data_IF_898251948313
#
_entry.id   IF_898251948313
#
_cell.length_a   1.000
_cell.length_b   1.000
_cell.length_c   1.000
_cell.angle_alpha   90.00
_cell.angle_beta   90.00
_cell.angle_gamma   90.00
#
_symmetry.space_group_name_H-M   'P 1'
#
loop_
_entity.id
_entity.type
_entity.pdbx_description
1 polymer ?
#
# COMPACT_ATOMS: atom_id res chain seq x y z
N UNK A 1 -3.46 5.88 2.18
CA UNK A 1 -3.94 6.76 1.30
C UNK A 1 -3.55 8.04 1.61
N UNK A 2 -2.95 9.03 1.92
CA UNK A 2 -2.59 10.37 2.74
C UNK A 2 -4.05 11.58 1.85
N UNK A 3 -4.57 11.94 2.57
CA UNK A 3 -5.91 12.86 2.25
C UNK A 3 -5.59 13.92 2.78
N UNK A 4 -5.90 15.40 2.53
CA UNK A 4 -6.52 16.28 2.70
C UNK A 4 -8.06 16.52 3.62
N UNK A 5 -8.27 17.43 4.15
CA UNK A 5 -9.47 17.69 5.02
C UNK A 5 -10.81 17.48 3.62
N UNK A 6 -10.33 17.82 2.27
CA UNK A 6 -11.65 17.42 1.64
C UNK A 6 -11.66 16.14 0.87
N UNK A 7 -10.76 15.10 1.66
CA UNK A 7 -10.45 13.57 0.80
C UNK A 7 -9.53 13.40 -0.13
N UNK A 8 -9.56 14.96 -0.47
CA UNK A 8 -8.28 14.88 -2.22
C UNK A 8 -6.99 14.22 -1.33
N UNK A 9 -6.62 13.00 -2.11
CA UNK A 9 -5.23 12.61 -2.03
C UNK A 9 -3.98 13.46 -2.77
N UNK A 10 -3.03 13.27 -2.54
CA UNK A 10 -1.99 14.00 -3.08
C UNK A 10 -1.98 14.36 -5.02
N UNK A 11 -2.66 12.96 -5.85
CA UNK A 11 -2.93 13.02 -6.56
C UNK A 11 -4.20 13.58 -6.66
N UNK A 12 -4.39 14.78 -7.91
CA UNK A 12 -5.50 15.62 -7.89
C UNK A 12 -6.42 14.86 -9.01
N UNK A 13 -7.75 14.98 -8.36
CA UNK A 13 -8.75 14.47 -8.98
C UNK A 13 -8.89 12.87 -8.65
N UNK A 14 -7.89 12.50 -7.12
CA UNK A 14 -8.19 11.26 -6.71
C UNK A 14 -8.76 11.30 -5.53
N UNK A 15 -9.74 10.79 -4.72
CA UNK A 15 -10.46 10.80 -3.16
C UNK A 15 -10.00 9.54 -3.04
N UNK A 16 -9.75 9.11 -1.48
CA UNK A 16 -9.80 8.39 -0.61
C UNK A 16 -10.45 8.13 0.75
N UNK A 17 -11.05 7.24 0.90
CA UNK A 17 -12.19 7.40 2.26
C UNK A 17 -12.12 5.96 3.15
N UNK A 18 -11.85 5.77 4.03
CA UNK A 18 -12.36 4.83 5.09
C UNK A 18 -11.02 4.28 5.62
N UNK A 19 -10.86 2.98 5.31
CA UNK A 19 -9.44 2.36 6.12
C UNK A 19 -8.52 2.26 5.23
N UNK A 20 -8.50 2.74 3.92
CA UNK A 20 -7.69 2.91 2.89
C UNK A 20 -7.26 4.30 3.11
N UNK A 21 -7.45 5.32 3.89
CA UNK A 21 -7.67 6.34 3.85
C UNK A 21 -6.58 7.13 4.86
N UNK A 22 -5.64 8.02 4.81
CA UNK A 22 -5.89 8.97 6.14
C UNK A 22 -5.63 10.08 6.09
N UNK A 23 -6.56 10.74 6.68
CA UNK A 23 -7.35 12.06 6.80
C UNK A 23 -6.91 12.78 8.50
N UNK A 24 -6.11 11.74 8.82
CA UNK A 24 -5.71 12.02 10.01
C UNK A 24 -6.28 12.22 11.56
N UNK A 25 -7.40 11.93 11.51
CA UNK A 25 -8.65 11.60 12.38
C UNK A 25 -8.06 10.71 13.66
N UNK A 26 -7.76 9.48 13.21
CA UNK A 26 -7.35 8.19 13.89
C UNK A 26 -5.88 8.45 14.91
N UNK A 27 -4.88 9.71 14.05
CA UNK A 27 -3.86 9.48 14.42
C UNK A 27 -2.77 8.11 14.62
N UNK A 28 -2.78 7.57 16.01
CA UNK A 28 -2.05 6.40 15.96
C UNK A 28 -2.47 5.47 16.36
N UNK A 29 -3.67 5.65 17.21
CA UNK A 29 -4.95 4.83 17.65
C UNK A 29 -6.04 5.27 17.22
N UNK A 30 -6.79 4.44 16.71
CA UNK A 30 -8.09 4.38 16.13
C UNK A 30 -8.84 4.46 17.32
N UNK A 31 -9.71 5.08 17.68
CA UNK A 31 -11.06 4.94 18.77
C UNK A 31 -12.01 4.14 18.31
N UNK A 32 -12.85 3.15 19.19
CA UNK A 32 -13.28 2.11 18.57
C UNK A 32 -14.79 2.36 18.27
N UNK A 33 -15.03 1.29 17.86
CA UNK A 33 -16.80 1.92 17.28
C UNK A 33 -16.68 3.10 16.42
N UNK A 34 -15.72 3.92 15.72
CA UNK A 34 -15.65 5.42 14.98
C UNK A 34 -15.30 5.13 13.44
N UNK A 35 -15.23 3.75 12.82
CA UNK A 35 -15.40 4.14 11.44
C UNK A 35 -16.41 4.26 10.45
N UNK A 36 -17.31 3.48 11.44
CA UNK A 36 -18.80 3.51 11.44
C UNK A 36 -19.17 4.79 10.83
N UNK A 37 -19.17 5.90 11.97
CA UNK A 37 -19.49 7.09 11.61
C UNK A 37 -18.44 7.59 10.42
N UNK A 38 -16.88 7.71 10.43
CA UNK A 38 -16.28 7.72 9.37
C UNK A 38 -16.58 7.87 7.89
N UNK A 39 -16.87 6.39 7.81
CA UNK A 39 -16.58 6.14 6.43
C UNK A 39 -18.44 6.57 6.16
N UNK A 40 -19.25 6.67 6.65
CA UNK A 40 -20.53 7.29 5.97
C UNK A 40 -20.27 9.02 6.25
N UNK A 41 -19.90 10.04 7.26
CA UNK A 41 -19.11 11.20 7.51
C UNK A 41 -18.31 11.66 6.19
N UNK A 42 -17.32 10.99 6.03
CA UNK A 42 -16.35 11.14 4.96
C UNK A 42 -16.71 10.75 3.44
N UNK A 43 -17.41 9.57 3.24
CA UNK A 43 -18.01 9.09 2.15
C UNK A 43 -19.00 10.48 1.18
N UNK A 44 -20.03 10.49 2.42
CA UNK A 44 -20.75 12.12 2.09
C UNK A 44 -19.87 13.20 1.09
N UNK A 45 -18.49 13.58 2.02
CA UNK A 45 -17.96 14.95 1.60
C UNK A 45 -17.41 14.28 0.70
N UNK A 46 -16.67 13.17 0.44
CA UNK A 46 -15.87 12.91 -0.28
C UNK A 46 -16.63 13.03 -2.07
N UNK A 47 -17.68 12.52 -2.14
CA UNK A 47 -18.87 11.63 -3.00
C UNK A 47 -19.20 13.39 -3.47
N UNK A 48 -19.46 14.60 -2.51
CA UNK A 48 -19.53 16.03 -2.69
C UNK A 48 -18.54 16.85 -3.77
N UNK A 49 -17.40 16.48 -2.79
CA UNK A 49 -16.03 16.63 -3.76
C UNK A 49 -15.78 16.34 -5.13
N UNK A 50 -15.92 14.64 -5.07
CA UNK A 50 -15.50 14.56 -6.51
C UNK A 50 -16.98 14.83 -7.55
N UNK A 51 -18.01 15.03 -7.02
CA UNK A 51 -18.95 15.11 -8.08
C UNK A 51 -18.97 16.95 -8.39
N UNK A 52 -17.92 18.03 -7.98
CA UNK A 52 -17.76 19.52 -8.42
C UNK A 52 -16.31 18.96 -8.92
N UNK A 53 -15.24 17.97 -8.62
CA UNK A 53 -14.77 18.02 -9.44
C UNK A 53 -14.75 17.28 -10.69
N UNK A 54 -15.52 16.16 -11.16
CA UNK A 54 -15.79 16.02 -11.98
C UNK A 54 -16.67 16.96 -13.03
N UNK A 55 -17.80 17.69 -12.44
CA UNK A 55 -18.49 18.73 -13.35
C UNK A 55 -17.07 20.16 -14.19
N UNK A 56 -15.38 20.14 -13.58
CA UNK A 56 -15.01 21.12 -13.75
C UNK A 56 -13.37 20.14 -14.69
N UNK A 57 -13.74 18.70 -14.76
CA UNK A 57 -12.74 17.51 -15.25
C UNK A 57 -12.93 18.50 -16.70
N UNK A 58 -11.50 18.27 -17.19
CA UNK A 58 -11.01 18.20 -18.51
C UNK A 58 -11.24 16.89 -19.03
N UNK A 59 -11.39 16.52 -20.59
CA UNK A 59 -11.13 15.37 -21.55
C UNK A 59 -9.91 14.34 -20.98
N UNK A 60 -10.08 13.53 -20.38
CA UNK A 60 -8.45 12.44 -20.67
C UNK A 60 -7.65 12.42 -21.89
N UNK A 61 -6.41 12.82 -21.41
CA UNK A 61 -5.67 12.16 -22.67
C UNK A 61 -5.51 10.72 -23.50
N UNK A 62 -6.20 11.16 -24.23
CA UNK A 62 -6.35 8.85 -24.58
C UNK A 62 -4.97 8.67 -24.96
N UNK A 63 -4.63 9.10 -25.45
CA UNK A 63 -2.76 8.80 -26.16
C UNK A 63 -2.08 8.14 -24.89
N UNK A 64 -2.25 8.71 -23.76
CA UNK A 64 -1.44 9.09 -22.40
C UNK A 64 -2.00 7.43 -21.61
N UNK A 65 -3.47 7.21 -21.93
CA UNK A 65 -4.29 6.40 -21.23
C UNK A 65 -3.61 4.55 -22.24
N UNK A 66 -3.66 5.07 -23.83
CA UNK A 66 -3.14 3.57 -24.35
C UNK A 66 -1.71 3.01 -24.44
N UNK A 67 -0.72 4.74 -23.80
CA UNK A 67 0.31 3.43 -23.41
C UNK A 67 0.65 3.24 -22.17
N UNK A 68 -0.36 3.66 -21.18
CA UNK A 68 -0.32 3.25 -19.88
C UNK A 68 -1.16 1.76 -19.93
N UNK A 69 -1.89 1.41 -21.16
CA UNK A 69 -2.35 0.32 -20.56
C UNK A 69 -1.50 -1.02 -21.19
N UNK A 70 -0.91 -0.33 -22.67
CA UNK A 70 0.27 -1.01 -23.48
C UNK A 70 1.65 -1.76 -22.52
N UNK A 71 1.81 -0.50 -21.45
CA UNK A 71 2.63 -0.93 -20.57
C UNK A 71 2.55 -2.06 -19.24
N UNK A 72 1.28 -1.80 -18.86
CA UNK A 72 0.78 -2.65 -17.98
C UNK A 72 0.70 -4.12 -19.11
N UNK A 73 -0.36 -3.84 -19.97
CA UNK A 73 0.26 -5.49 -20.83
C UNK A 73 0.97 -6.45 -20.47
N UNK A 74 2.24 -5.37 -21.01
CA UNK A 74 3.48 -5.90 -21.11
C UNK A 74 4.11 -6.53 -20.14
N UNK A 75 4.05 -5.66 -18.87
CA UNK A 75 4.16 -6.20 -17.89
C UNK A 75 3.61 -7.23 -16.95
N UNK A 76 2.64 -7.70 -17.42
CA UNK A 76 1.68 -8.82 -17.31
C UNK A 76 2.31 -10.03 -17.89
N UNK A 77 2.63 -9.72 -19.15
CA UNK A 77 2.96 -10.65 -20.00
C UNK A 77 4.41 -11.23 -19.73
N UNK A 78 4.88 -10.43 -19.19
CA UNK A 78 6.24 -10.46 -18.50
C UNK A 78 5.96 -11.27 -17.86
N UNK A 79 5.72 -10.87 -16.50
CA UNK A 79 5.53 -11.69 -15.33
C UNK A 79 4.80 -13.09 -15.82
N UNK A 80 3.97 -13.43 -16.18
CA UNK A 80 3.35 -14.94 -16.63
C UNK A 80 4.13 -15.50 -17.55
N UNK A 81 4.92 -15.09 -17.95
CA UNK A 81 6.14 -15.98 -18.95
C UNK A 81 7.66 -15.79 -18.17
N UNK A 82 7.31 -15.10 -16.84
CA UNK A 82 8.99 -15.15 -16.24
C UNK A 82 9.21 -16.79 -16.03
N UNK A 83 10.60 -17.04 -15.89
CA UNK A 83 11.07 -18.11 -15.59
C UNK A 83 11.73 -18.45 -14.59
N UNK A 84 11.18 -19.01 -13.03
CA UNK A 84 11.74 -19.08 -12.18
C UNK A 84 11.69 -20.64 -11.19
N UNK A 85 11.83 -20.05 -10.18
CA UNK A 85 11.67 -21.25 -9.32
C UNK A 85 11.14 -20.78 -7.70
N UNK A 86 10.57 -19.94 -7.77
CA UNK A 86 9.88 -19.45 -6.28
C UNK A 86 8.35 -19.82 -6.82
N UNK A 87 8.00 -19.84 -5.44
CA UNK A 87 6.18 -20.08 -5.37
C UNK A 87 5.63 -18.35 -4.53
N UNK A 88 4.83 -18.14 -4.91
CA UNK A 88 4.54 -16.98 -4.26
C UNK A 88 3.88 -17.05 -3.09
N UNK A 89 3.23 -18.58 -3.12
CA UNK A 89 2.37 -18.87 -1.74
C UNK A 89 3.21 -18.92 -0.45
N UNK A 90 4.61 -19.83 -0.79
CA UNK A 90 5.56 -19.78 0.09
C UNK A 90 6.04 -18.48 0.59
N UNK A 91 6.44 -17.43 -0.18
CA UNK A 91 6.80 -16.05 -0.27
C UNK A 91 5.95 -15.28 0.66
N UNK A 92 4.48 -15.68 0.40
CA UNK A 92 3.69 -14.65 1.40
C UNK A 92 3.16 -15.34 2.64
N UNK A 93 3.65 -16.06 2.63
CA UNK A 93 3.50 -17.17 4.04
C UNK A 93 4.54 -16.91 4.67
N UNK A 94 5.67 -16.72 4.53
CA UNK A 94 7.64 -16.26 4.92
C UNK A 94 6.95 -14.96 5.77
N UNK A 95 6.26 -14.03 5.02
CA UNK A 95 6.06 -12.94 4.67
C UNK A 95 4.76 -12.79 6.11
N UNK A 96 3.97 -13.20 6.07
CA UNK A 96 3.24 -13.17 6.87
C UNK A 96 3.60 -14.07 8.36
N UNK A 97 4.56 -14.50 8.69
CA UNK A 97 5.43 -15.14 9.91
C UNK A 97 6.01 -14.13 10.31
N UNK A 98 6.93 -13.51 9.30
CA UNK A 98 7.97 -12.72 9.40
C UNK A 98 7.12 -10.95 10.17
N UNK A 99 6.44 -10.91 9.50
CA UNK A 99 5.40 -9.85 10.20
C UNK A 99 4.72 -9.94 11.53
N UNK A 100 4.52 -11.28 11.97
CA UNK A 100 3.64 -11.67 12.89
C UNK A 100 4.79 -11.33 14.06
N UNK A 101 6.28 -11.60 13.66
CA UNK A 101 6.99 -12.17 14.61
C UNK A 101 7.50 -10.83 15.50
N UNK A 102 7.51 -9.66 14.24
CA UNK A 102 8.42 -8.50 14.13
C UNK A 102 8.21 -6.97 14.24
N UNK A 103 6.54 -7.13 14.25
CA UNK A 103 4.97 -6.36 13.88
C UNK A 103 4.35 -6.16 15.10
N UNK A 104 3.79 -7.29 15.59
CA UNK A 104 2.96 -7.91 17.04
C UNK A 104 2.74 -7.00 18.14
N UNK A 105 2.49 -7.19 19.03
CA UNK A 105 1.99 -6.23 20.19
C UNK A 105 3.64 -5.63 20.62
N UNK A 106 4.47 -6.66 20.75
CA UNK A 106 5.70 -6.11 21.78
C UNK A 106 6.68 -6.09 20.20
N UNK A 107 7.54 -5.20 20.49
CA UNK A 107 8.47 -5.08 19.10
C UNK A 107 9.96 -4.11 19.96
N UNK A 108 10.75 -5.07 19.85
CA UNK A 108 12.03 -4.32 19.89
C UNK A 108 12.97 -3.79 18.41
N UNK A 109 13.97 -2.89 18.91
CA UNK A 109 14.63 -2.92 17.57
C UNK A 109 15.11 -3.32 16.24
N UNK A 110 15.90 -5.00 17.11
CA UNK A 110 16.16 -5.88 16.65
C UNK A 110 15.33 -6.87 16.13
N UNK A 111 14.09 -7.09 16.42
CA UNK A 111 12.98 -8.07 15.91
C UNK A 111 12.32 -7.49 14.42
N UNK A 112 12.08 -5.77 14.26
CA UNK A 112 11.60 -5.00 13.73
C UNK A 112 12.79 -4.88 12.33
N UNK A 113 13.98 -5.02 12.29
CA UNK A 113 15.52 -5.04 12.18
C UNK A 113 15.36 -6.33 10.95
N UNK A 114 15.04 -7.54 11.63
CA UNK A 114 15.39 -8.55 11.53
C UNK A 114 14.20 -8.77 10.22
N UNK A 115 12.91 -8.03 10.71
CA UNK A 115 11.79 -8.37 9.73
C UNK A 115 11.95 -7.37 8.70
N UNK A 116 12.48 -6.28 8.70
CA UNK A 116 12.80 -5.25 7.47
C UNK A 116 13.71 -6.00 6.74
N UNK A 117 14.91 -6.71 6.86
CA UNK A 117 16.13 -7.65 6.06
C UNK A 117 15.46 -8.74 5.42
N UNK A 118 14.12 -9.36 6.32
CA UNK A 118 14.01 -10.58 5.63
C UNK A 118 12.59 -10.17 4.55
N UNK A 119 11.99 -8.65 4.43
CA UNK A 119 11.16 -8.50 3.75
C UNK A 119 12.01 -8.39 2.22
N UNK A 120 13.60 -8.02 2.64
CA UNK A 120 14.20 -7.13 1.40
C UNK A 120 14.49 -8.52 0.45
N UNK A 121 14.89 -9.42 1.68
CA UNK A 121 15.23 -10.76 0.59
C UNK A 121 14.08 -11.33 -0.17
N UNK A 122 13.03 -11.40 0.82
CA UNK A 122 11.42 -11.86 -0.25
C UNK A 122 11.22 -10.99 -1.35
N UNK A 123 11.65 -9.35 -1.31
CA UNK A 123 11.26 -9.07 -2.66
C UNK A 123 12.43 -9.48 -3.67
N UNK A 124 13.72 -9.46 -3.42
CA UNK A 124 14.43 -10.19 -4.37
C UNK A 124 13.91 -11.34 -4.92
N UNK A 125 13.70 -12.52 -3.99
CA UNK A 125 13.40 -13.78 -4.08
C UNK A 125 12.11 -13.12 -5.10
N UNK A 126 10.89 -12.58 -5.02
CA UNK A 126 10.09 -11.97 -5.55
C UNK A 126 9.82 -11.93 -7.39
N UNK A 127 11.18 -11.66 -7.77
CA UNK A 127 11.43 -11.50 -8.90
C UNK A 127 12.00 -12.60 -9.81
N UNK A 128 11.82 -13.60 -9.02
CA UNK A 128 12.14 -14.73 -9.42
C UNK A 128 10.56 -16.03 -9.57
N UNK A 129 10.27 -15.04 -9.30
CA UNK A 129 8.16 -16.02 -9.02
C UNK A 129 7.81 -16.85 -10.20
N UNK A 130 7.64 -18.04 -10.08
CA UNK A 130 7.12 -18.72 -11.41
C UNK A 130 5.76 -18.61 -11.07
N UNK A 131 4.70 -18.02 -12.51
CA UNK A 131 3.11 -18.44 -12.39
C UNK A 131 3.18 -20.02 -12.97
N UNK A 132 2.52 -20.96 -12.47
CA UNK A 132 2.06 -22.25 -12.68
C UNK A 132 0.90 -22.28 -13.11
N UNK A 133 -0.12 -21.52 -13.59
CA UNK A 133 -1.30 -21.44 -14.09
C UNK A 133 -1.19 -20.15 -15.57
N UNK A 134 -0.85 -21.46 -16.56
CA UNK A 134 -0.96 -20.40 -18.08
C UNK A 134 -2.36 -20.21 -18.53
N UNK A 135 -3.30 -20.38 -17.93
CA UNK A 135 -4.74 -20.17 -18.43
C UNK A 135 -5.01 -18.25 -18.16
N UNK A 136 -5.41 -18.38 -19.63
CA UNK A 136 -6.25 -17.32 -19.35
C UNK A 136 -7.46 -16.15 -18.61
N UNK A 137 -7.80 -17.27 -18.31
CA UNK A 137 -9.62 -17.00 -17.83
C UNK A 137 -9.06 -17.36 -16.03
N UNK A 138 -9.66 -16.73 -15.17
CA UNK A 138 -9.65 -17.01 -14.10
C UNK A 138 -8.97 -17.31 -12.86
N UNK A 139 -7.39 -16.72 -13.57
CA UNK A 139 -5.76 -17.15 -13.32
C UNK A 139 -5.47 -16.65 -12.01
N UNK A 140 -6.32 -17.62 -10.22
CA UNK A 140 -6.00 -17.01 -9.61
C UNK A 140 -4.16 -16.86 -8.78
N UNK A 141 -3.78 -17.67 -9.53
CA UNK A 141 -2.18 -17.65 -9.52
C UNK A 141 -1.28 -16.48 -9.74
N UNK A 142 -2.30 -15.90 -10.66
CA UNK A 142 -1.24 -14.73 -11.56
C UNK A 142 -1.93 -13.44 -10.81
N UNK A 143 -3.44 -13.43 -10.11
CA UNK A 143 -3.71 -12.30 -9.03
C UNK A 143 -3.08 -12.14 -8.05
N UNK A 144 -3.35 -13.89 -6.98
CA UNK A 144 -2.34 -13.86 -6.17
C UNK A 144 -0.77 -13.01 -5.98
N UNK A 145 -0.06 -13.69 -6.77
CA UNK A 145 0.86 -13.01 -7.54
C UNK A 145 1.28 -11.32 -7.80
N UNK A 146 0.15 -10.68 -8.45
CA UNK A 146 0.08 -9.28 -8.46
C UNK A 146 0.20 -8.75 -6.96
N UNK A 147 -1.04 -9.50 -6.26
CA UNK A 147 -1.22 -9.04 -4.98
C UNK A 147 -0.15 -8.93 -4.05
N UNK A 148 0.87 -10.37 -4.15
CA UNK A 148 1.98 -10.40 -3.63
C UNK A 148 2.56 -9.37 -3.88
N UNK A 149 3.16 -8.79 -4.90
CA UNK A 149 4.18 -7.68 -5.85
C UNK A 149 3.56 -6.17 -5.10
N UNK A 150 2.46 -5.98 -4.86
CA UNK A 150 2.08 -4.98 -4.55
C UNK A 150 2.30 -4.48 -2.69
N UNK A 151 1.83 -5.76 -2.19
CA UNK A 151 1.69 -5.94 -0.55
C UNK A 151 2.97 -5.88 -0.26
N UNK A 152 4.22 -6.35 -1.05
CA UNK A 152 5.85 -6.58 -1.44
C UNK A 152 6.63 -4.67 -0.87
N UNK A 153 5.22 -4.05 -1.69
CA UNK A 153 6.03 -2.92 -1.94
C UNK A 153 5.66 -2.08 -0.91
N UNK A 154 4.47 -1.96 -0.08
CA UNK A 154 4.12 -1.44 1.65
C UNK A 154 5.17 -1.47 2.36
N UNK A 155 5.90 -2.42 2.28
CA UNK A 155 7.62 -2.15 2.76
C UNK A 155 8.45 -0.72 3.18
N UNK A 156 8.13 -0.07 2.05
CA UNK A 156 8.74 0.90 2.14
C UNK A 156 8.43 1.75 2.91
N UNK A 157 6.83 1.81 3.64
CA UNK A 157 6.25 2.54 4.70
C UNK A 157 6.72 1.73 5.71
N UNK A 158 7.31 0.89 6.27
CA UNK A 158 8.06 0.18 7.29
C UNK A 158 9.29 0.83 7.44
N UNK A 159 9.91 0.73 6.62
CA UNK A 159 11.46 1.56 7.07
C UNK A 159 11.60 2.73 7.63
N UNK A 160 10.48 3.88 7.49
CA UNK A 160 10.15 4.59 7.93
C UNK A 160 9.58 5.08 9.26
N UNK A 161 9.05 4.06 9.65
CA UNK A 161 8.18 3.53 11.01
C UNK A 161 9.79 3.04 12.44
N UNK A 162 10.58 2.83 11.71
CA UNK A 162 11.62 2.14 12.39
C UNK A 162 12.22 2.93 13.66
N UNK A 163 12.05 4.69 12.60
CA UNK A 163 12.89 5.76 13.16
C UNK A 163 12.56 6.14 14.24
N UNK A 164 10.71 5.49 14.20
CA UNK A 164 10.30 6.64 15.41
C UNK A 164 10.03 5.80 16.72
N UNK A 165 10.74 4.35 16.91
CA UNK A 165 10.93 3.62 17.99
C UNK A 165 11.75 4.16 18.79
N UNK A 166 13.14 4.46 17.94
CA UNK A 166 14.15 4.53 19.04
C UNK A 166 14.20 6.22 19.38
N UNK A 167 13.14 6.65 20.13
CA UNK A 167 13.05 7.97 20.97
C UNK A 167 12.66 7.63 22.58
N UNK A 168 13.86 7.23 23.39
CA UNK A 168 12.96 7.45 24.63
C UNK A 168 12.81 8.14 25.90
N UNK A 169 12.16 9.51 24.78
CA UNK A 169 11.78 10.64 25.54
C UNK A 169 11.39 11.33 24.08
N UNK A 170 9.91 10.67 24.07
CA UNK A 170 9.00 11.22 22.89
C UNK A 170 8.10 12.62 23.62
N UNK A 171 9.17 13.65 23.45
CA UNK A 171 8.12 14.90 23.83
C UNK A 171 7.40 14.88 22.52
N UNK A 172 6.17 15.45 22.90
CA UNK A 172 4.83 15.81 22.40
C UNK A 172 4.95 16.76 21.31
N UNK A 173 5.91 17.22 20.83
CA UNK A 173 6.33 17.84 20.03
C UNK A 173 6.56 17.15 18.57
N UNK A 174 6.91 15.99 18.92
CA UNK A 174 7.62 15.21 18.04
C UNK A 174 6.64 14.14 17.02
N UNK A 175 5.56 13.74 17.91
CA UNK A 175 4.38 12.95 17.24
C UNK A 175 3.32 13.91 16.26
N UNK A 176 3.30 15.15 16.58
CA UNK A 176 2.93 15.62 15.77
C UNK A 176 3.40 16.26 13.95
N UNK A 177 4.22 15.61 13.59
CA UNK A 177 4.35 15.50 12.16
C UNK A 177 4.22 14.57 11.47
N UNK A 178 3.14 14.34 10.99
CA UNK A 178 2.24 13.86 9.67
C UNK A 178 3.66 13.41 8.78
N UNK A 179 3.51 12.10 8.25
CA UNK A 179 4.58 11.10 7.23
C UNK A 179 5.07 12.45 5.57
N UNK A 180 6.34 12.56 5.96
CA UNK A 180 6.96 13.07 4.89
C UNK A 180 6.32 13.06 4.16
N UNK A 181 6.12 13.70 2.49
CA UNK A 181 5.75 12.72 1.44
C UNK A 181 7.34 12.11 0.97
N UNK A 182 6.78 10.96 0.46
CA UNK A 182 7.62 9.96 -0.31
C UNK A 182 8.08 11.10 -1.49
N UNK A 183 9.19 11.22 -1.77
CA UNK A 183 9.65 12.15 -2.78
C UNK A 183 10.21 10.69 -3.77
N UNK A 184 9.80 10.31 -5.26
CA UNK A 184 10.04 9.89 -6.47
C UNK A 184 8.92 10.00 -7.01
#
# INVERSE_FOLDING_TARGET
MKTDQNCESRVKGLFAVGECSSVGLHGANRLGSNSLAELVVFGRLAGEQAMERAATAGAANSAALDAQVADIEQRLKNLVNQEGNENWSKIRDEMGLSMEEGCGIYRTPELMQKTVDKLAELQERFKRVRISDTSSVFNTDLLYTIELGHGLNVRNVWRTLRWRVKSPAARISVWMKAVPSATM
#
